data_IF_371724292624
#
_entry.id   IF_371724292624
#
_cell.length_a   1.000
_cell.length_b   1.000
_cell.length_c   1.000
_cell.angle_alpha   90.00
_cell.angle_beta   90.00
_cell.angle_gamma   90.00
#
_symmetry.space_group_name_H-M   'P 1'
#
loop_
_entity.id
_entity.type
_entity.pdbx_description
1 polymer ?
#
# COMPACT_ATOMS: atom_id res chain seq x y z
N UNK A 1 -12.81 9.37 44.48
CA UNK A 1 -14.64 9.64 44.56
C UNK A 1 -14.62 8.98 43.17
N UNK A 2 -15.45 8.09 43.19
CA UNK A 2 -15.71 7.76 41.95
C UNK A 2 -16.28 8.60 40.45
N UNK A 3 -15.54 8.02 39.42
CA UNK A 3 -15.97 8.33 38.28
C UNK A 3 -16.68 7.34 37.53
N UNK A 4 -17.91 7.53 37.94
CA UNK A 4 -18.55 6.58 37.01
C UNK A 4 -19.24 6.60 35.71
N UNK A 5 -18.44 6.33 34.86
CA UNK A 5 -18.90 6.31 33.31
C UNK A 5 -19.72 5.50 33.09
N UNK A 6 -20.70 6.51 32.78
CA UNK A 6 -21.77 5.69 32.30
C UNK A 6 -21.62 5.30 30.72
N UNK A 7 -22.25 4.11 30.72
CA UNK A 7 -22.64 2.50 29.67
C UNK A 7 -23.22 3.58 28.85
N UNK A 8 -22.44 4.02 27.58
CA UNK A 8 -23.48 4.72 26.41
C UNK A 8 -24.58 3.61 26.05
N UNK A 9 -25.68 4.05 26.02
CA UNK A 9 -26.91 3.26 25.50
C UNK A 9 -26.41 2.24 24.49
N UNK A 10 -26.96 1.05 24.41
CA UNK A 10 -26.17 -0.29 23.21
C UNK A 10 -27.08 0.70 21.77
N UNK A 11 -26.30 1.33 21.05
CA UNK A 11 -26.83 1.69 19.85
C UNK A 11 -27.14 -0.12 19.10
N UNK A 12 -28.73 0.40 18.72
CA UNK A 12 -29.03 -0.97 17.66
C UNK A 12 -28.19 -0.85 16.11
N UNK A 13 -28.09 0.16 15.82
CA UNK A 13 -27.36 0.16 14.57
C UNK A 13 -25.54 0.91 14.38
N UNK A 14 -25.31 0.47 13.49
CA UNK A 14 -23.78 1.33 13.27
C UNK A 14 -23.84 3.07 13.27
N UNK A 15 -22.84 3.32 13.53
CA UNK A 15 -22.66 4.87 13.44
C UNK A 15 -22.37 5.43 12.25
N UNK A 16 -21.55 4.62 11.69
CA UNK A 16 -21.18 4.94 10.48
C UNK A 16 -21.41 4.67 9.13
N UNK A 17 -22.23 3.44 8.88
CA UNK A 17 -23.51 2.87 7.93
C UNK A 17 -24.68 2.78 8.38
N UNK A 18 -25.10 3.18 9.71
CA UNK A 18 -26.14 2.87 9.74
C UNK A 18 -27.38 1.69 9.26
N UNK A 19 -26.05 0.21 9.35
CA UNK A 19 -26.18 -1.27 9.37
C UNK A 19 -27.04 -1.81 10.63
N UNK A 20 -27.94 -2.77 10.61
CA UNK A 20 -28.08 -3.29 11.99
C UNK A 20 -26.87 -3.97 12.79
N UNK A 21 -27.01 -4.16 14.08
CA UNK A 21 -26.01 -4.11 14.57
C UNK A 21 -26.39 -5.63 15.02
N UNK A 22 -25.52 -6.97 14.50
CA UNK A 22 -25.51 -8.23 15.17
C UNK A 22 -25.44 -8.59 16.31
N UNK A 23 -23.82 -8.23 16.59
CA UNK A 23 -23.38 -8.38 17.69
C UNK A 23 -22.85 -7.49 18.70
N UNK A 24 -23.43 -7.55 19.98
CA UNK A 24 -22.98 -6.28 21.17
C UNK A 24 -21.94 -6.65 22.02
N UNK A 25 -21.12 -7.86 21.42
CA UNK A 25 -19.78 -7.74 21.98
C UNK A 25 -18.72 -6.40 21.85
N UNK A 26 -17.99 -5.74 23.42
CA UNK A 26 -16.63 -4.90 22.85
C UNK A 26 -15.88 -5.53 21.69
N UNK A 27 -15.50 -4.59 21.02
CA UNK A 27 -14.52 -5.53 20.09
C UNK A 27 -15.16 -5.79 18.82
N UNK A 28 -16.92 -5.79 18.71
CA UNK A 28 -17.44 -6.46 17.78
C UNK A 28 -17.24 -5.51 16.19
N UNK A 29 -16.88 -5.75 15.15
CA UNK A 29 -16.22 -4.88 13.78
C UNK A 29 -17.76 -4.98 13.48
N UNK A 30 -18.41 -4.08 12.54
CA UNK A 30 -19.39 -4.37 11.69
C UNK A 30 -18.70 -4.44 10.47
N UNK A 31 -19.50 -5.70 9.73
CA UNK A 31 -19.15 -6.65 8.68
C UNK A 31 -19.78 -5.44 7.36
N UNK A 32 -20.18 -4.85 7.52
CA UNK A 32 -20.71 -3.56 6.17
C UNK A 32 -19.46 -2.51 5.64
N UNK A 33 -18.97 -2.07 6.67
CA UNK A 33 -18.01 -0.91 7.11
C UNK A 33 -17.09 -1.01 7.46
N UNK A 34 -16.52 -1.80 8.13
CA UNK A 34 -15.28 -2.61 8.92
C UNK A 34 -14.49 -1.77 10.28
N UNK A 35 -16.18 -1.17 10.75
CA UNK A 35 -15.82 -0.48 11.77
C UNK A 35 -15.73 -1.28 13.42
N UNK A 36 -15.10 -0.63 14.30
CA UNK A 36 -15.00 -1.49 15.66
C UNK A 36 -15.67 -0.25 16.38
N UNK A 37 -16.51 -0.80 17.30
CA UNK A 37 -17.47 -0.18 17.77
C UNK A 37 -16.74 0.68 18.75
N UNK A 38 -15.72 0.15 19.50
CA UNK A 38 -14.79 0.45 21.24
C UNK A 38 -14.18 1.61 20.67
N UNK A 39 -13.67 1.62 19.68
CA UNK A 39 -12.50 2.70 19.00
C UNK A 39 -13.47 3.63 18.44
N UNK A 40 -14.50 3.62 18.09
CA UNK A 40 -14.95 4.29 17.29
C UNK A 40 -15.96 5.93 18.75
N UNK A 41 -14.97 7.03 18.23
CA UNK A 41 -15.06 8.57 18.56
C UNK A 41 -15.85 9.47 17.73
N UNK A 42 -17.49 9.72 18.26
CA UNK A 42 -18.55 10.36 17.42
C UNK A 42 -17.55 11.85 17.11
N UNK A 43 -17.10 12.32 18.25
CA UNK A 43 -16.31 13.56 17.79
C UNK A 43 -15.40 13.93 16.94
N UNK A 44 -14.31 13.08 16.65
CA UNK A 44 -13.61 12.93 15.77
C UNK A 44 -14.08 12.28 14.48
N UNK A 45 -15.32 11.35 13.93
CA UNK A 45 -15.91 11.10 13.27
C UNK A 45 -16.42 12.15 12.44
N UNK A 46 -17.24 13.30 13.38
CA UNK A 46 -17.47 14.53 12.92
C UNK A 46 -17.01 15.41 12.36
N UNK A 47 -15.31 15.63 12.93
CA UNK A 47 -14.17 16.40 12.35
C UNK A 47 -13.46 15.93 11.15
N UNK A 48 -13.84 14.44 10.69
CA UNK A 48 -13.25 14.18 9.80
C UNK A 48 -13.71 13.89 8.63
N UNK A 49 -15.05 14.19 8.78
CA UNK A 49 -16.10 14.45 7.98
C UNK A 49 -16.49 15.99 7.51
N UNK A 50 -16.22 16.97 8.43
CA UNK A 50 -16.20 18.17 8.33
C UNK A 50 -14.95 18.44 7.39
N UNK A 51 -14.10 18.01 7.77
CA UNK A 51 -12.63 18.15 7.19
C UNK A 51 -12.46 17.42 5.43
N UNK A 52 -13.18 16.66 5.21
CA UNK A 52 -13.41 15.94 3.98
C UNK A 52 -14.31 16.72 2.99
N UNK A 53 -15.08 17.55 3.66
CA UNK A 53 -16.01 18.47 3.08
C UNK A 53 -15.68 19.28 2.09
N UNK A 54 -14.57 20.11 3.69
CA UNK A 54 -13.61 21.13 3.50
C UNK A 54 -12.69 20.94 2.14
N UNK A 55 -12.13 19.95 1.88
CA UNK A 55 -11.13 19.59 0.79
C UNK A 55 -12.26 19.21 -0.60
N UNK A 56 -13.37 19.30 -0.30
CA UNK A 56 -14.73 18.70 -1.55
C UNK A 56 -14.58 19.82 -2.04
N UNK A 57 -14.46 21.01 -1.17
CA UNK A 57 -15.06 22.11 -1.65
C UNK A 57 -13.45 23.36 -1.98
N UNK A 58 -13.01 22.55 -1.91
CA UNK A 58 -11.20 23.26 -2.70
C UNK A 58 -10.53 24.03 -1.37
N UNK A 59 -10.96 23.99 -0.41
CA UNK A 59 -10.43 24.56 0.92
C UNK A 59 -9.04 23.59 1.23
N UNK A 60 -7.53 23.88 1.22
CA UNK A 60 -6.43 23.36 1.70
C UNK A 60 -6.67 23.34 3.48
N UNK A 61 -6.83 22.32 3.95
CA UNK A 61 -6.41 22.12 5.58
C UNK A 61 -5.73 22.88 6.36
N UNK A 62 -5.82 23.71 7.24
CA UNK A 62 -5.08 24.29 7.87
C UNK A 62 -3.72 23.10 8.33
N UNK A 63 -2.61 23.50 8.54
CA UNK A 63 -1.69 22.13 9.24
C UNK A 63 -2.12 22.08 10.05
N UNK A 64 -2.08 20.57 10.63
CA UNK A 64 -2.49 20.10 12.17
C UNK A 64 -1.57 20.53 12.78
N UNK A 65 -1.89 21.36 14.16
CA UNK A 65 -1.44 22.08 15.43
C UNK A 65 -0.47 20.42 16.17
N UNK A 66 0.12 20.13 15.67
CA UNK A 66 0.75 18.58 16.60
C UNK A 66 1.20 18.92 17.91
N UNK A 67 -0.08 19.14 18.62
CA UNK A 67 0.66 18.88 20.15
C UNK A 67 1.72 18.73 20.38
N UNK A 68 2.45 19.69 20.78
CA UNK A 68 3.71 19.00 21.63
C UNK A 68 3.54 18.56 22.97
N UNK A 69 3.56 17.06 22.44
CA UNK A 69 3.38 16.13 24.25
C UNK A 69 4.31 17.20 25.27
N UNK A 70 3.78 17.67 25.67
CA UNK A 70 4.73 18.77 26.82
C UNK A 70 4.70 17.97 27.95
N UNK A 71 5.60 16.44 28.09
CA UNK A 71 5.86 15.14 29.03
C UNK A 71 7.59 14.77 28.57
N UNK A 72 8.00 15.22 27.45
CA UNK A 72 9.61 14.99 27.29
C UNK A 72 10.64 16.08 27.26
N UNK A 73 10.12 16.98 27.54
CA UNK A 73 11.37 18.03 27.16
C UNK A 73 12.31 18.24 28.35
N UNK A 74 11.73 18.03 29.92
CA UNK A 74 12.49 18.63 30.82
C UNK A 74 13.76 17.73 31.61
N UNK A 75 13.69 16.08 30.96
CA UNK A 75 15.08 15.64 30.81
C UNK A 75 16.04 15.55 30.50
N UNK A 76 17.07 16.62 31.32
CA UNK A 76 18.25 16.95 30.43
C UNK A 76 19.02 15.76 29.59
N UNK A 77 18.99 15.96 28.39
CA UNK A 77 20.00 14.74 27.86
C UNK A 77 21.08 14.03 28.77
N UNK A 78 20.95 12.57 28.49
CA UNK A 78 22.39 12.30 29.62
C UNK A 78 23.73 12.21 28.67
N UNK A 79 24.49 12.75 29.10
CA UNK A 79 26.06 13.19 29.08
C UNK A 79 26.66 12.81 27.39
N UNK A 80 26.06 11.20 27.36
CA UNK A 80 26.88 10.58 26.52
C UNK A 80 25.97 10.74 24.81
N UNK A 81 24.89 11.40 25.37
CA UNK A 81 23.90 12.11 23.69
C UNK A 81 24.51 13.70 23.72
N UNK A 82 25.04 14.50 24.38
CA UNK A 82 26.53 15.52 23.70
C UNK A 82 27.25 15.37 22.90
N UNK A 83 27.91 13.94 22.75
CA UNK A 83 28.68 13.66 21.48
C UNK A 83 27.96 13.62 20.25
N UNK A 84 26.29 13.58 20.12
CA UNK A 84 25.80 13.59 19.09
C UNK A 84 24.90 14.40 18.66
N UNK A 85 25.29 15.75 19.48
CA UNK A 85 24.72 16.94 19.25
C UNK A 85 25.84 17.60 18.59
N UNK A 86 27.20 17.90 18.44
CA UNK A 86 28.07 18.01 17.52
C UNK A 86 28.18 17.70 16.69
N UNK A 87 27.47 16.52 15.84
CA UNK A 87 28.27 16.48 14.99
C UNK A 87 27.27 17.48 13.56
N UNK A 88 28.36 17.69 12.94
CA UNK A 88 28.17 19.02 11.90
C UNK A 88 26.63 18.35 11.40
N UNK A 89 25.79 18.91 11.40
CA UNK A 89 24.12 19.24 10.47
C UNK A 89 24.63 19.43 9.39
N UNK A 90 25.24 18.21 8.50
CA UNK A 90 25.00 18.15 7.14
C UNK A 90 23.62 18.72 6.75
N UNK A 91 23.47 20.05 6.56
CA UNK A 91 21.95 20.39 5.64
C UNK A 91 22.26 19.76 4.03
N UNK A 92 22.29 18.60 4.24
CA UNK A 92 21.88 17.67 3.08
C UNK A 92 20.48 18.17 2.79
N UNK A 93 20.24 18.84 1.46
CA UNK A 93 18.62 19.26 0.97
C UNK A 93 18.01 17.48 0.78
N UNK A 94 17.18 17.19 1.22
CA UNK A 94 16.58 15.13 1.76
C UNK A 94 16.30 15.09 0.28
N UNK A 95 16.38 16.20 -0.77
CA UNK A 95 16.21 15.65 -1.70
C UNK A 95 16.75 15.36 -3.17
N UNK A 96 18.01 16.01 -2.30
CA UNK A 96 19.27 15.62 -3.48
C UNK A 96 19.59 14.41 -2.91
N UNK A 97 19.60 14.22 -2.04
CA UNK A 97 20.32 12.33 -1.60
C UNK A 97 19.60 11.55 -1.55
N UNK A 98 18.02 11.76 -1.14
CA UNK A 98 17.33 10.57 -2.26
C UNK A 98 17.00 10.64 -3.73
N UNK A 99 17.03 11.40 -4.06
CA UNK A 99 17.48 11.32 -5.70
C UNK A 99 18.96 10.95 -6.34
N UNK A 100 19.97 11.18 -5.24
CA UNK A 100 21.28 10.44 -5.92
C UNK A 100 21.01 9.02 -5.43
N UNK A 101 20.36 8.56 -3.85
CA UNK A 101 20.25 7.22 -3.27
C UNK A 101 19.55 6.40 -4.71
N UNK A 102 18.34 7.40 -4.98
CA UNK A 102 17.72 6.39 -6.40
C UNK A 102 18.58 6.48 -7.52
N UNK A 103 19.59 6.87 -7.58
CA UNK A 103 20.40 7.09 -8.70
C UNK A 103 21.29 5.94 -8.86
N UNK A 104 21.80 5.72 -7.54
CA UNK A 104 23.16 5.04 -7.76
C UNK A 104 22.32 3.16 -6.70
N UNK A 105 20.84 3.30 -6.08
CA UNK A 105 20.03 2.06 -6.46
C UNK A 105 19.50 1.62 -7.85
N UNK A 106 19.56 -0.12 -7.15
CA UNK A 106 19.14 -1.01 -8.57
C UNK A 106 18.43 -0.75 -9.24
N UNK A 107 17.57 0.39 -9.09
CA UNK A 107 16.34 0.69 -9.12
C UNK A 107 16.30 0.77 -11.24
N UNK A 108 16.47 1.39 -11.62
CA UNK A 108 16.57 1.40 -13.20
C UNK A 108 17.15 -0.04 -13.55
N UNK A 109 17.67 -0.81 -13.33
CA UNK A 109 18.54 -2.14 -13.38
C UNK A 109 17.43 -2.84 -13.28
N UNK A 110 16.54 -2.74 -12.26
CA UNK A 110 15.18 -3.90 -11.78
C UNK A 110 14.33 -3.52 -12.69
N UNK A 111 14.43 -2.17 -13.48
CA UNK A 111 13.13 -2.02 -14.06
C UNK A 111 13.15 -2.46 -15.61
N UNK A 112 14.51 -2.36 -15.93
CA UNK A 112 15.04 -3.23 -17.03
C UNK A 112 15.00 -4.74 -17.30
N UNK A 113 15.30 -5.16 -15.75
CA UNK A 113 15.47 -6.74 -16.00
C UNK A 113 13.85 -7.25 -15.93
N UNK A 114 12.67 -7.00 -14.94
CA UNK A 114 11.52 -7.11 -14.82
C UNK A 114 10.83 -6.87 -16.72
N UNK A 115 11.25 -5.69 -17.68
CA UNK A 115 11.14 -5.59 -19.07
C UNK A 115 11.51 -6.69 -19.98
N UNK A 116 12.71 -6.79 -19.48
CA UNK A 116 13.22 -8.38 -20.05
C UNK A 116 12.55 -9.50 -19.48
N UNK A 117 12.30 -9.63 -18.79
CA UNK A 117 11.30 -11.11 -18.36
C UNK A 117 10.10 -11.03 -18.66
N UNK A 118 9.75 -9.58 -18.74
CA UNK A 118 8.32 -9.67 -19.83
C UNK A 118 8.24 -10.48 -20.85
N UNK A 119 9.57 -10.06 -21.45
CA UNK A 119 9.63 -10.06 -22.91
C UNK A 119 9.74 -11.26 -23.70
N UNK A 120 10.83 -12.07 -22.55
CA UNK A 120 11.04 -13.68 -22.62
C UNK A 120 9.69 -14.47 -22.65
N UNK A 121 8.82 -13.82 -21.23
CA UNK A 121 7.78 -14.67 -21.24
C UNK A 121 6.76 -14.55 -22.21
N UNK A 122 6.25 -13.25 -23.03
CA UNK A 122 5.90 -13.30 -24.15
C UNK A 122 6.09 -14.10 -25.48
N UNK A 123 7.39 -13.91 -25.70
CA UNK A 123 8.01 -14.81 -26.53
C UNK A 123 7.64 -16.38 -26.36
N UNK A 124 7.74 -16.69 -25.02
CA UNK A 124 7.63 -18.11 -24.71
C UNK A 124 5.69 -18.03 -24.98
N UNK A 125 4.96 -17.67 -24.25
CA UNK A 125 3.36 -17.26 -25.01
C UNK A 125 3.77 -17.41 -26.11
N UNK A 126 3.68 -17.04 -26.95
CA UNK A 126 4.02 -17.02 -28.39
C UNK A 126 4.22 -18.60 -29.23
N UNK A 127 5.67 -19.03 -28.53
CA UNK A 127 6.02 -19.99 -29.35
C UNK A 127 4.98 -21.53 -28.83
N UNK A 128 3.85 -21.13 -27.66
CA UNK A 128 3.44 -22.51 -27.55
C UNK A 128 1.98 -22.38 -28.54
N UNK A 129 1.57 -20.85 -28.83
CA UNK A 129 0.48 -20.67 -29.83
C UNK A 129 1.38 -21.21 -31.60
N UNK A 130 2.21 -20.83 -31.59
CA UNK A 130 2.80 -21.48 -32.92
C UNK A 130 3.07 -22.92 -32.56
N UNK A 131 3.23 -24.01 -31.93
CA UNK A 131 3.19 -25.32 -31.27
C UNK A 131 1.72 -25.72 -31.64
N UNK A 132 0.81 -24.96 -30.74
CA UNK A 132 -0.26 -25.42 -30.71
C UNK A 132 -1.28 -25.74 -32.02
N UNK A 133 -0.78 -24.66 -33.15
CA UNK A 133 -1.41 -24.38 -34.16
C UNK A 133 -0.62 -25.33 -35.67
N UNK A 134 0.76 -25.09 -35.23
CA UNK A 134 1.35 -26.45 -36.15
C UNK A 134 0.95 -28.02 -35.64
N UNK A 135 0.86 -27.99 -34.22
CA UNK A 135 0.35 -29.47 -34.12
C UNK A 135 -1.26 -29.39 -34.64
N UNK A 136 -2.40 -28.43 -34.74
CA UNK A 136 -3.77 -28.61 -34.93
C UNK A 136 -3.40 -28.89 -36.90
N UNK A 137 -2.62 -28.54 -37.60
CA UNK A 137 -2.44 -28.20 -39.04
C UNK A 137 -1.94 -29.79 -39.53
N UNK A 138 -0.90 -30.12 -38.58
CA UNK A 138 -0.01 -31.44 -38.78
C UNK A 138 0.18 -32.43 -38.09
N UNK A 139 -1.11 -32.73 -36.98
CA UNK A 139 -0.82 -33.71 -36.07
C UNK A 139 -1.87 -34.88 -37.13
N UNK A 140 -1.42 -36.31 -36.52
CA UNK A 140 -2.25 -37.56 -37.21
C UNK A 140 -3.29 -37.37 -37.13
N UNK A 141 -4.20 -37.38 -35.91
CA UNK A 141 -5.72 -37.59 -35.59
C UNK A 141 -6.29 -36.56 -35.38
N UNK A 142 -7.47 -36.34 -35.29
CA UNK A 142 -8.66 -35.12 -35.10
C UNK A 142 -8.19 -34.83 -33.49
N UNK A 143 -8.10 -35.94 -32.76
CA UNK A 143 -8.12 -35.57 -31.17
C UNK A 143 -7.15 -34.77 -30.89
N UNK A 144 -5.89 -35.04 -31.40
CA UNK A 144 -4.92 -34.17 -30.96
C UNK A 144 -4.78 -33.13 -31.46
N UNK A 145 -4.83 -32.62 -32.80
CA UNK A 145 -4.94 -31.34 -33.79
C UNK A 145 -5.83 -30.79 -32.59
N UNK A 146 -7.07 -31.03 -32.49
CA UNK A 146 -8.29 -30.17 -31.35
C UNK A 146 -7.44 -29.81 -30.19
N UNK A 147 -6.96 -31.01 -29.35
CA UNK A 147 -6.29 -30.74 -28.07
C UNK A 147 -4.70 -29.86 -28.09
N UNK A 148 -4.01 -29.87 -29.53
CA UNK A 148 -2.69 -28.91 -29.86
C UNK A 148 -3.65 -27.35 -29.53
N UNK A 149 -4.52 -27.01 -30.64
CA UNK A 149 -5.15 -25.92 -30.42
C UNK A 149 -5.83 -25.47 -28.88
N UNK A 150 -6.90 -25.86 -28.88
CA UNK A 150 -7.37 -25.69 -27.81
C UNK A 150 -6.02 -25.59 -26.26
N UNK A 151 -5.06 -26.41 -26.44
CA UNK A 151 -4.00 -26.17 -24.98
C UNK A 151 -2.68 -25.10 -24.93
N UNK A 152 -2.69 -25.20 -26.72
CA UNK A 152 -1.58 -24.11 -26.99
C UNK A 152 -2.40 -22.26 -26.85
N UNK A 153 -3.24 -22.28 -27.49
CA UNK A 153 -4.27 -21.08 -27.14
C UNK A 153 -4.78 -20.69 -25.55
N UNK A 154 -5.24 -21.66 -24.95
CA UNK A 154 -4.99 -21.70 -23.35
C UNK A 154 -3.48 -21.66 -22.75
N UNK A 155 -2.52 -22.02 -23.16
CA UNK A 155 -1.30 -22.14 -22.22
C UNK A 155 -0.85 -20.66 -22.77
N UNK A 156 -0.79 -20.63 -23.92
CA UNK A 156 -0.06 -19.37 -24.47
C UNK A 156 -0.71 -18.15 -23.76
N UNK A 157 -2.42 -18.09 -23.59
CA UNK A 157 -2.95 -16.71 -23.10
C UNK A 157 -2.66 -16.25 -21.84
N UNK A 158 -2.63 -18.18 -20.91
CA UNK A 158 -1.98 -17.65 -19.67
C UNK A 158 -0.76 -17.44 -19.32
N UNK A 159 0.17 -17.01 -20.32
CA UNK A 159 1.45 -17.32 -20.14
C UNK A 159 1.57 -15.12 -20.17
N UNK A 160 0.70 -14.95 -20.94
CA UNK A 160 0.81 -13.67 -21.24
C UNK A 160 -0.18 -13.37 -20.33
N UNK A 161 -1.43 -13.34 -19.56
CA UNK A 161 -1.67 -13.03 -18.32
C UNK A 161 -0.98 -13.10 -17.11
N UNK A 162 0.00 -13.93 -16.65
CA UNK A 162 1.07 -14.33 -15.93
C UNK A 162 2.12 -13.14 -15.89
N UNK A 163 2.62 -12.86 -17.32
CA UNK A 163 3.11 -11.97 -17.63
C UNK A 163 3.34 -10.84 -17.40
N UNK A 164 1.58 -10.20 -17.18
CA UNK A 164 0.53 -8.91 -17.29
C UNK A 164 0.86 -8.84 -15.82
N UNK A 165 0.55 -9.89 -15.02
CA UNK A 165 -0.19 -10.04 -13.44
C UNK A 165 1.34 -9.23 -12.89
N UNK A 166 2.58 -10.08 -13.52
CA UNK A 166 3.90 -9.81 -12.55
C UNK A 166 4.39 -8.62 -12.50
N UNK A 167 4.80 -8.29 -13.78
CA UNK A 167 4.82 -6.78 -14.48
C UNK A 167 4.46 -5.47 -13.52
N UNK A 168 2.68 -5.96 -13.46
CA UNK A 168 2.11 -4.53 -12.47
C UNK A 168 2.56 -4.91 -11.32
N UNK A 169 2.55 -6.37 -10.40
CA UNK A 169 3.11 -6.15 -9.23
C UNK A 169 4.25 -5.93 -9.12
N UNK A 170 5.29 -5.96 -9.71
CA UNK A 170 6.68 -6.09 -9.84
C UNK A 170 6.58 -4.05 -9.89
N UNK A 171 5.82 -3.25 -10.56
CA UNK A 171 5.69 -1.88 -10.73
C UNK A 171 5.17 -1.80 -9.06
N UNK A 172 3.93 -2.23 -8.72
CA UNK A 172 3.62 -2.00 -7.32
C UNK A 172 4.35 -2.21 -6.18
N UNK A 173 5.27 -3.06 -5.90
CA UNK A 173 6.02 -3.74 -5.02
C UNK A 173 7.00 -2.49 -5.10
N UNK A 174 7.67 -1.74 -5.83
CA UNK A 174 9.24 -0.78 -6.70
C UNK A 174 8.25 0.42 -5.78
N UNK A 175 6.88 0.87 -5.88
CA UNK A 175 6.16 1.89 -5.60
C UNK A 175 5.92 1.65 -3.84
N UNK A 176 5.46 0.71 -3.40
CA UNK A 176 6.01 0.50 -1.89
C UNK A 176 7.42 0.55 -1.48
N UNK A 177 7.95 0.17 -2.01
CA UNK A 177 9.69 0.36 -1.52
C UNK A 177 9.64 2.06 -1.78
N UNK A 178 9.74 2.76 -2.23
CA UNK A 178 9.09 4.16 -1.99
C UNK A 178 8.94 4.34 -1.13
N UNK A 179 7.25 4.66 -1.18
CA UNK A 179 6.91 5.13 -0.05
C UNK A 179 7.37 4.75 1.24
N UNK A 180 7.73 3.66 1.45
CA UNK A 180 8.73 3.10 2.46
C UNK A 180 9.85 3.81 2.93
N UNK A 181 10.90 4.17 2.00
CA UNK A 181 11.36 4.84 2.67
C UNK A 181 11.45 6.36 2.81
N UNK A 182 10.40 6.97 2.06
CA UNK A 182 9.82 8.23 2.39
C UNK A 182 8.95 8.89 3.77
N UNK A 183 8.08 7.45 4.22
CA UNK A 183 7.88 7.61 5.65
C UNK A 183 8.97 7.15 6.28
N UNK A 184 10.33 6.71 6.35
CA UNK A 184 11.15 6.55 7.06
C UNK A 184 11.87 8.08 7.06
N UNK A 185 11.75 8.53 6.29
CA UNK A 185 12.99 9.58 5.92
C UNK A 185 11.79 10.87 6.91
N UNK A 186 10.62 10.98 6.76
CA UNK A 186 9.63 11.64 7.63
C UNK A 186 9.64 11.15 9.15
N UNK A 187 10.04 10.45 9.56
CA UNK A 187 9.99 9.89 10.54
C UNK A 187 11.25 10.48 11.31
N UNK A 188 12.11 10.66 10.83
CA UNK A 188 13.46 11.82 11.58
C UNK A 188 12.63 13.10 11.79
N UNK A 189 12.89 13.04 12.98
CA UNK A 189 12.12 14.41 14.10
C UNK A 189 12.89 15.90 13.59
N UNK A 190 12.31 17.05 12.89
CA UNK A 190 13.56 18.27 12.91
C UNK A 190 13.38 18.59 14.33
N UNK A 191 14.98 18.22 14.30
CA UNK A 191 15.63 18.57 16.13
C UNK A 191 17.20 20.21 15.47
#
# INVERSE_FOLDING_TARGET
MQHSAGAPAAQARCPKCHAPRQDFAPHASCPQCGIIYDKYDPVKAAELEARRQALRNGKKPAPAQRKKAAGFADSAPPSWMESWSERPRYTVQPAAFIKHLRQASIYPTFRQLVGLFYFLQLLLGMVFLFVGFYVFFYGPDSAIRASGLLGGVFMGLLLVIVAKVFREMSLMMADLSDAAVTIAASMQPEQ
#
